data_IF_644598801549
#
_entry.id   IF_644598801549
#
_cell.length_a   1.000
_cell.length_b   1.000
_cell.length_c   1.000
_cell.angle_alpha   90.00
_cell.angle_beta   90.00
_cell.angle_gamma   90.00
#
_symmetry.space_group_name_H-M   'P 1'
#
loop_
_entity.id
_entity.type
_entity.pdbx_description
1 polymer ?
#
# COMPACT_ATOMS: atom_id res chain seq x y z
N UNK A 1 -6.45 9.77 1.03
CA UNK A 1 -7.65 9.98 1.30
C UNK A 1 -8.48 11.60 1.24
N UNK A 2 -9.78 10.75 1.11
CA UNK A 2 -10.57 12.08 0.79
C UNK A 2 -10.69 13.11 1.95
N UNK A 3 -11.08 14.00 1.56
CA UNK A 3 -11.93 15.29 2.84
C UNK A 3 -12.45 16.04 2.04
N UNK A 4 -13.26 16.60 2.64
CA UNK A 4 -14.41 17.25 2.51
C UNK A 4 -13.88 18.65 1.63
N UNK A 5 -12.81 19.31 3.02
CA UNK A 5 -12.11 20.57 2.60
C UNK A 5 -11.67 20.78 0.91
N UNK A 6 -11.17 19.69 0.58
CA UNK A 6 -10.47 19.38 -0.72
C UNK A 6 -10.94 18.55 -1.91
N UNK A 7 -11.90 17.68 -1.79
CA UNK A 7 -12.85 16.97 -2.71
C UNK A 7 -13.93 17.06 -2.33
N UNK A 8 -14.96 17.96 -1.35
CA UNK A 8 -16.12 18.40 -1.37
C UNK A 8 -16.75 17.34 -0.30
N UNK A 9 -18.51 16.63 -0.97
CA UNK A 9 -19.56 15.72 -0.80
C UNK A 9 -18.55 14.45 -0.85
N UNK A 10 -19.55 13.46 -0.38
CA UNK A 10 -19.03 12.27 -0.75
C UNK A 10 -19.27 11.66 -1.89
N UNK A 11 -20.10 12.28 -2.26
CA UNK A 11 -20.75 11.75 -3.60
C UNK A 11 -19.97 12.45 -4.63
N UNK A 12 -19.78 13.59 -4.50
CA UNK A 12 -18.28 14.10 -5.18
C UNK A 12 -16.92 13.88 -5.49
N UNK A 13 -16.57 12.98 -4.34
CA UNK A 13 -15.13 12.41 -3.90
C UNK A 13 -15.39 11.56 -5.16
N UNK A 14 -16.85 10.32 -4.57
CA UNK A 14 -16.97 9.37 -5.09
C UNK A 14 -16.55 9.00 -6.59
N UNK A 15 -17.66 10.38 -7.39
CA UNK A 15 -17.45 10.72 -8.70
C UNK A 15 -16.11 10.43 -9.26
N UNK A 16 -15.21 11.63 -8.48
CA UNK A 16 -14.44 11.95 -8.95
C UNK A 16 -13.15 10.90 -9.11
N UNK A 17 -13.09 9.57 -8.20
CA UNK A 17 -12.40 8.78 -7.97
C UNK A 17 -12.88 7.47 -9.16
N UNK A 18 -14.75 7.26 -9.41
CA UNK A 18 -14.77 6.85 -10.07
C UNK A 18 -14.60 7.35 -11.76
N UNK A 19 -14.09 8.64 -11.57
CA UNK A 19 -13.64 9.20 -12.88
C UNK A 19 -11.99 8.86 -13.21
N UNK A 20 -10.92 8.83 -12.39
CA UNK A 20 -10.05 8.50 -12.53
C UNK A 20 -9.74 6.80 -12.54
N UNK A 21 -9.23 6.23 -13.73
CA UNK A 21 -9.02 5.12 -14.03
C UNK A 21 -7.57 4.20 -14.21
N UNK A 22 -7.02 3.34 -13.81
CA UNK A 22 -5.50 2.69 -13.91
C UNK A 22 -5.91 2.16 -15.17
N UNK A 23 -5.19 2.79 -16.59
CA UNK A 23 -4.77 2.06 -17.54
C UNK A 23 -4.14 0.55 -17.50
N UNK A 24 -4.34 -0.41 -17.86
CA UNK A 24 -3.90 -1.78 -17.53
C UNK A 24 -3.65 -2.23 -19.11
N UNK A 25 -2.31 -3.04 -19.39
CA UNK A 25 -1.96 -3.33 -20.71
C UNK A 25 -1.03 -4.42 -19.99
N UNK A 26 -1.59 -5.61 -20.43
CA UNK A 26 -0.93 -7.30 -19.96
C UNK A 26 -0.90 -6.62 -18.35
N UNK A 27 0.38 -7.05 -18.14
CA UNK A 27 1.06 -7.12 -16.36
C UNK A 27 1.59 -5.41 -16.14
N UNK A 28 1.28 -4.88 -16.89
CA UNK A 28 1.84 -3.21 -16.72
C UNK A 28 0.45 -2.65 -16.39
N UNK A 29 0.32 -1.59 -15.65
CA UNK A 29 -0.13 -0.72 -15.25
C UNK A 29 0.21 0.98 -14.57
N UNK A 30 -0.44 2.13 -15.74
CA UNK A 30 -0.28 3.31 -15.66
C UNK A 30 -1.25 3.84 -14.42
N UNK A 31 -1.61 4.65 -13.59
CA UNK A 31 -2.43 5.53 -13.23
C UNK A 31 -2.22 7.01 -12.95
N UNK A 32 -3.04 7.72 -13.34
CA UNK A 32 -3.14 9.24 -12.88
C UNK A 32 -4.04 9.54 -11.59
N UNK A 33 -3.19 9.42 -10.49
CA UNK A 33 -4.39 9.50 -9.12
C UNK A 33 -5.30 10.82 -8.94
N UNK A 34 -6.32 10.81 -8.33
CA UNK A 34 -7.48 12.42 -8.12
C UNK A 34 -6.42 13.42 -7.96
N UNK A 35 -5.03 13.03 -7.33
CA UNK A 35 -3.95 13.71 -7.12
C UNK A 35 -3.33 14.57 -8.36
N UNK A 36 -3.05 13.68 -8.94
CA UNK A 36 -2.24 14.47 -10.15
C UNK A 36 -1.37 13.73 -10.05
N UNK A 37 -1.02 12.47 -9.16
CA UNK A 37 -0.13 11.55 -9.12
C UNK A 37 0.54 10.45 -10.16
N UNK A 38 1.42 10.00 -11.03
CA UNK A 38 1.49 9.38 -12.00
C UNK A 38 2.20 8.12 -11.61
N UNK A 39 1.55 6.58 -11.00
CA UNK A 39 1.88 5.60 -10.73
C UNK A 39 2.05 4.99 -12.13
N UNK A 40 3.22 3.95 -11.86
CA UNK A 40 3.63 3.14 -12.81
C UNK A 40 4.27 1.87 -11.99
N UNK A 41 3.62 0.52 -12.51
CA UNK A 41 4.67 -0.26 -12.33
C UNK A 41 3.90 -1.58 -12.86
N UNK A 42 4.81 -2.85 -13.02
CA UNK A 42 4.68 -4.25 -14.00
C UNK A 42 4.60 -5.18 -13.03
N UNK A 43 4.42 -6.23 -13.29
CA UNK A 43 5.06 -7.60 -12.53
C UNK A 43 6.67 -7.66 -12.14
N UNK A 44 7.57 -7.20 -13.45
CA UNK A 44 8.58 -7.03 -13.07
C UNK A 44 8.90 -5.19 -13.16
N UNK A 45 10.57 -4.91 -12.79
CA UNK A 45 10.45 -3.36 -12.15
C UNK A 45 10.02 -3.07 -11.22
N UNK A 46 10.46 -1.68 -10.53
CA UNK A 46 10.08 -0.77 -9.73
C UNK A 46 8.72 -0.54 -9.90
N UNK A 47 8.04 -0.20 -8.68
CA UNK A 47 6.72 1.08 -8.74
C UNK A 47 7.10 2.73 -8.57
N UNK A 48 7.06 2.97 -9.45
CA UNK A 48 7.43 4.52 -9.41
C UNK A 48 6.52 5.67 -9.26
N UNK A 49 6.57 6.28 -8.77
CA UNK A 49 6.05 7.42 -8.40
C UNK A 49 6.12 9.00 -8.97
N UNK A 50 5.75 9.63 -9.72
CA UNK A 50 5.84 10.55 -10.86
C UNK A 50 7.10 10.49 -11.46
N UNK A 51 7.70 9.04 -11.71
CA UNK A 51 9.31 8.50 -12.38
C UNK A 51 10.08 8.30 -11.33
N UNK A 52 10.02 8.83 -10.11
CA UNK A 52 10.94 8.13 -8.94
C UNK A 52 10.71 6.95 -8.38
N UNK A 53 11.62 5.83 -8.35
CA UNK A 53 11.74 4.68 -7.73
C UNK A 53 10.95 4.48 -6.07
N UNK A 54 9.85 3.70 -5.59
CA UNK A 54 9.63 3.77 -4.49
C UNK A 54 10.02 2.30 -3.57
N UNK A 55 10.75 2.20 -2.56
CA UNK A 55 10.91 1.31 -1.84
C UNK A 55 9.45 0.00 -1.80
N UNK A 56 9.56 -0.94 -2.17
CA UNK A 56 8.58 -2.19 -1.94
C UNK A 56 8.77 -3.54 -1.15
N UNK A 57 9.85 -3.18 -0.89
CA UNK A 57 11.64 -4.76 0.09
C UNK A 57 11.99 -3.19 0.82
N UNK A 58 12.70 -4.32 1.56
CA UNK A 58 13.53 -3.56 2.49
C UNK A 58 12.84 -3.31 3.95
N UNK A 59 11.51 -3.62 4.27
CA UNK A 59 10.59 -3.46 5.41
C UNK A 59 10.69 -4.85 5.59
N UNK A 60 10.08 -4.81 7.07
CA UNK A 60 9.69 -5.97 7.86
C UNK A 60 8.09 -6.46 7.43
N UNK A 61 7.62 -7.52 6.83
CA UNK A 61 6.24 -8.35 6.62
C UNK A 61 5.44 -7.92 7.94
N UNK A 62 5.68 -7.04 8.86
CA UNK A 62 4.96 -7.17 9.91
C UNK A 62 5.98 -6.28 11.00
N UNK A 63 5.00 -5.23 11.24
CA UNK A 63 5.57 -4.26 11.83
C UNK A 63 4.99 -3.16 12.71
N UNK A 64 4.98 -3.53 14.40
CA UNK A 64 3.84 -2.33 14.96
C UNK A 64 4.30 -2.51 16.35
N UNK A 65 4.18 -1.56 17.47
CA UNK A 65 4.37 -1.49 18.83
C UNK A 65 4.36 -2.83 19.86
N UNK A 66 3.88 -4.12 18.82
CA UNK A 66 3.05 -5.39 19.54
C UNK A 66 4.35 -6.48 18.83
N UNK A 67 4.37 -6.14 17.70
CA UNK A 67 5.26 -7.49 17.07
C UNK A 67 5.95 -7.14 15.51
N UNK A 68 7.37 -7.77 15.81
CA UNK A 68 7.96 -7.45 14.09
C UNK A 68 8.28 -8.48 13.97
N UNK A 69 8.18 -8.86 12.27
CA UNK A 69 8.72 -9.84 11.64
C UNK A 69 9.10 -9.98 10.00
N UNK A 70 10.12 -10.26 9.58
CA UNK A 70 10.75 -10.14 8.54
C UNK A 70 9.66 -10.88 7.66
N UNK A 71 9.71 -10.73 6.11
CA UNK A 71 9.33 -11.68 5.34
C UNK A 71 10.35 -13.11 4.75
N UNK A 72 10.80 -13.97 4.58
CA UNK A 72 9.78 -15.16 5.28
C UNK A 72 9.82 -15.10 6.33
N UNK A 73 8.65 -15.03 7.33
CA UNK A 73 8.56 -15.21 8.55
C UNK A 73 8.19 -17.00 8.80
N UNK A 74 9.22 -17.48 9.89
CA UNK A 74 8.42 -19.04 10.24
C UNK A 74 7.92 -18.96 11.05
N UNK A 75 8.32 -17.77 12.08
CA UNK A 75 7.30 -17.29 13.52
C UNK A 75 7.12 -16.11 13.92
N UNK A 76 5.87 -15.38 14.50
CA UNK A 76 6.00 -14.02 14.78
C UNK A 76 5.43 -14.07 16.30
N UNK A 77 6.46 -13.46 16.71
CA UNK A 77 5.75 -12.91 18.41
C UNK A 77 4.54 -12.16 18.37
N UNK A 78 3.83 -11.90 19.65
CA UNK A 78 2.81 -10.42 19.79
C UNK A 78 2.90 -10.38 21.08
N UNK A 79 3.48 -9.32 21.50
CA UNK A 79 3.18 -9.15 22.63
C UNK A 79 2.41 -8.10 23.34
N UNK A 80 1.69 -8.04 23.94
CA UNK A 80 0.79 -7.01 25.22
C UNK A 80 0.92 -6.86 26.57
N UNK A 81 1.42 -6.22 27.20
CA UNK A 81 1.78 -5.98 28.84
C UNK A 81 2.88 -7.02 29.24
N UNK A 82 2.25 -8.12 29.62
CA UNK A 82 2.61 -9.17 30.75
C UNK A 82 2.63 -10.55 29.73
N UNK A 83 1.73 -10.39 28.46
CA UNK A 83 1.45 -11.49 27.50
C UNK A 83 1.91 -12.04 26.48
N UNK A 84 2.37 -12.69 26.25
CA UNK A 84 2.92 -13.10 24.53
C UNK A 84 2.63 -14.24 23.73
N UNK A 85 2.14 -13.93 23.19
CA UNK A 85 1.55 -15.17 22.11
C UNK A 85 2.61 -15.48 20.40
N UNK A 86 3.08 -16.34 20.62
CA UNK A 86 3.78 -17.59 19.51
C UNK A 86 3.15 -17.70 18.88
N UNK A 87 2.82 -17.38 17.49
CA UNK A 87 2.19 -18.07 15.95
C UNK A 87 3.98 -18.86 15.50
N UNK A 88 3.63 -20.28 15.46
CA UNK A 88 4.64 -20.77 14.16
C UNK A 88 3.80 -21.84 12.75
N UNK A 89 3.90 -21.37 11.46
CA UNK A 89 3.72 -21.25 10.37
C UNK A 89 4.13 -22.41 9.65
N UNK A 90 4.51 -23.36 10.57
CA UNK A 90 5.47 -24.46 9.94
C UNK A 90 4.10 -25.54 10.52
#
# INVERSE_FOLDING_TARGET
>A
MGAQGTDGSFEEFRRAVLATRPLVDGLRVTWTTLRGDHLEFGWAGPLLLNGAEQPITGFPHHESAFAHAALPAQSMAIGYGAEMLKLNFA
#
